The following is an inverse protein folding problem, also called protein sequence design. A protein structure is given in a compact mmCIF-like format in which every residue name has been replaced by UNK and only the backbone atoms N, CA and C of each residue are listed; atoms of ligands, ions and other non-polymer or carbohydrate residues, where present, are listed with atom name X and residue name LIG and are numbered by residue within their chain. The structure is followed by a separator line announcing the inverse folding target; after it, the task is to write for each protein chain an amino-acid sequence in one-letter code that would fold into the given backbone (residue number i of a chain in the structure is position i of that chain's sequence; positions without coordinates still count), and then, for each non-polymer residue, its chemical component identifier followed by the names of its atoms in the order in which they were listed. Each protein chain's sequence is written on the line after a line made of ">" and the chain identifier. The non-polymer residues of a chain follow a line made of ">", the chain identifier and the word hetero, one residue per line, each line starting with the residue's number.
data_IF_778395678465
#
_entry.id   IF_778395678465
#
_cell.length_a   1.000
_cell.length_b   1.000
_cell.length_c   1.000
_cell.angle_alpha   90.00
_cell.angle_beta   90.00
_cell.angle_gamma   90.00
#
_symmetry.space_group_name_H-M   'P 1'
#
loop_
_entity.id
_entity.type
_entity.pdbx_description
1 polymer ?
#
# COMPACT_ATOMS: atom_id res chain seq x y z
N UNK A 1 -7.68 9.07 -6.82
CA UNK A 1 -7.44 7.85 -6.19
C UNK A 1 -6.61 6.98 -6.28
N UNK A 2 -5.66 7.22 -5.36
CA UNK A 2 -4.37 6.02 -5.57
C UNK A 2 -4.79 4.48 -5.69
N UNK A 3 -4.21 3.57 -6.75
CA UNK A 3 -4.19 2.50 -6.65
C UNK A 3 -2.86 1.84 -5.57
N UNK A 4 -2.93 0.58 -5.13
CA UNK A 4 -2.37 -0.46 -4.81
C UNK A 4 -1.96 -0.91 -5.68
N UNK A 5 -0.10 -1.27 -5.91
CA UNK A 5 -0.02 -2.42 -6.92
C UNK A 5 0.01 -3.68 -6.20
N UNK A 6 -0.19 -4.59 -7.13
CA UNK A 6 -0.31 -6.18 -7.57
C UNK A 6 -0.04 -6.38 -8.58
N UNK A 7 1.06 -6.99 -8.99
CA UNK A 7 1.66 -6.87 -10.00
C UNK A 7 0.72 -8.87 -10.64
N UNK A 8 1.17 -8.54 -12.48
CA UNK A 8 -0.11 -9.98 -12.46
C UNK A 8 0.91 -11.40 -12.26
N UNK A 9 1.90 -11.49 -11.89
CA UNK A 9 2.54 -12.43 -11.23
C UNK A 9 2.61 -13.05 -10.19
N UNK A 10 1.68 -11.85 -9.16
CA UNK A 10 1.62 -12.16 -7.63
C UNK A 10 1.06 -13.32 -7.41
N UNK A 11 0.07 -13.85 -8.56
CA UNK A 11 -0.12 -15.09 -7.84
C UNK A 11 0.27 -16.31 -8.00
N UNK A 12 1.40 -16.48 -8.97
CA UNK A 12 2.49 -17.81 -8.60
C UNK A 12 3.52 -17.38 -7.95
N UNK A 13 4.02 -16.00 -7.46
CA UNK A 13 4.98 -15.82 -7.08
C UNK A 13 5.24 -16.79 -5.36
N UNK A 14 6.59 -16.95 -5.11
CA UNK A 14 6.89 -18.28 -4.13
C UNK A 14 6.39 -17.60 -2.57
N UNK A 15 6.51 -16.46 -2.52
CA UNK A 15 6.69 -15.75 -1.00
C UNK A 15 5.15 -15.43 -1.10
N UNK A 16 4.31 -15.45 -1.42
CA UNK A 16 2.75 -15.34 -2.33
C UNK A 16 2.30 -16.83 -1.50
N UNK A 17 2.42 -18.11 -2.52
CA UNK A 17 2.45 -19.18 -2.24
C UNK A 17 3.06 -19.85 -0.69
N UNK A 18 3.94 -19.18 -0.32
CA UNK A 18 4.56 -19.51 1.06
C UNK A 18 3.65 -18.66 2.28
N UNK A 19 3.21 -18.24 2.17
CA UNK A 19 2.04 -17.39 3.17
C UNK A 19 0.62 -17.79 3.21
N UNK A 20 0.18 -18.24 2.33
CA UNK A 20 -1.31 -18.82 1.63
C UNK A 20 -2.15 -17.76 1.42
N UNK A 21 -3.24 -18.08 0.73
CA UNK A 21 -4.51 -17.25 0.07
C UNK A 21 -4.99 -16.66 1.23
N UNK A 22 -5.28 -17.07 2.84
CA UNK A 22 -5.62 -16.13 3.93
C UNK A 22 -4.87 -14.83 4.29
N UNK A 23 -3.54 -15.15 4.26
CA UNK A 23 -2.66 -14.03 4.42
C UNK A 23 -2.57 -13.01 3.29
N UNK A 24 -2.85 -13.36 2.35
CA UNK A 24 -2.47 -12.38 1.16
C UNK A 24 -3.77 -11.75 0.83
N UNK A 25 -5.30 -12.07 1.28
CA UNK A 25 -6.45 -11.57 1.62
C UNK A 25 -5.90 -10.36 2.73
N UNK A 26 -4.86 -10.94 3.67
CA UNK A 26 -5.01 -9.59 4.74
C UNK A 26 -4.06 -8.78 4.02
N UNK A 27 -2.93 -9.42 3.57
CA UNK A 27 -1.72 -8.55 2.90
C UNK A 27 -2.14 -7.03 1.75
N UNK A 28 -3.79 -7.89 0.73
CA UNK A 28 -4.29 -6.72 0.08
C UNK A 28 -4.78 -5.78 0.40
N UNK A 29 -5.89 -6.15 1.53
CA UNK A 29 -6.49 -4.96 2.30
C UNK A 29 -5.74 -3.72 3.06
N UNK A 30 -4.65 -4.40 3.83
CA UNK A 30 -3.68 -3.74 4.20
C UNK A 30 -2.91 -3.04 3.35
N UNK A 31 -2.48 -3.01 2.07
CA UNK A 31 -2.16 -2.84 1.03
C UNK A 31 -2.53 -1.10 0.54
N UNK A 32 -4.50 -1.64 0.42
CA UNK A 32 -5.29 -0.77 -0.31
C UNK A 32 -5.13 0.58 1.19
N UNK A 33 -4.91 -0.27 2.67
CA UNK A 33 -5.33 0.63 3.60
C UNK A 33 -3.79 1.83 4.05
N UNK A 34 -2.59 0.82 3.19
CA UNK A 34 -1.25 1.89 3.24
C UNK A 34 -1.45 3.26 2.13
N UNK A 35 -2.13 2.29 1.06
CA UNK A 35 -2.27 3.89 -0.07
C UNK A 35 -3.00 4.52 0.21
N UNK A 36 -4.38 4.62 1.08
CA UNK A 36 -5.26 5.46 0.96
C UNK A 36 -4.79 6.56 2.05
N UNK A 37 -4.32 5.62 3.28
CA UNK A 37 -3.66 7.22 4.22
C UNK A 37 -2.21 7.37 4.16
N UNK A 38 -1.89 6.98 2.84
CA UNK A 38 -0.27 7.51 2.68
C UNK A 38 0.70 7.13 3.77
N UNK A 39 0.32 5.79 4.40
CA UNK A 39 1.41 5.39 5.53
C UNK A 39 2.81 4.80 5.55
N UNK A 40 3.13 5.12 3.63
CA UNK A 40 4.31 4.48 3.36
C UNK A 40 4.78 2.66 3.51
N UNK A 41 3.52 2.38 3.59
CA UNK A 41 3.52 0.47 4.29
C UNK A 41 3.68 0.01 5.61
N UNK A 42 3.22 1.47 6.46
CA UNK A 42 3.12 1.11 7.83
C UNK A 42 1.17 0.65 7.96
N UNK A 43 1.52 -0.60 8.51
CA UNK A 43 0.03 -1.09 8.85
C UNK A 43 -0.22 -1.11 10.31
N UNK A 44 -0.80 -0.48 11.13
CA UNK A 44 -0.82 -0.40 12.72
C UNK A 44 -1.75 -1.90 13.59
N UNK A 45 -1.40 -1.72 14.41
CA UNK A 45 -2.08 -3.01 15.01
C UNK A 45 -3.19 -3.38 15.12
N UNK A 46 -4.22 -2.44 15.79
CA UNK A 46 -5.30 -2.06 15.75
C UNK A 46 -6.07 -2.93 13.99
N UNK A 47 -5.34 -2.53 13.01
CA UNK A 47 -6.17 -2.32 11.66
C UNK A 47 -5.73 -4.21 11.61
N UNK A 48 -4.58 -4.58 11.61
CA UNK A 48 -4.75 -6.43 11.46
C UNK A 48 -5.62 -6.66 12.88
N UNK A 49 -5.73 -6.73 13.63
CA UNK A 49 -6.05 -7.14 15.08
C UNK A 49 -7.75 -7.54 14.86
N UNK A 50 -8.07 -6.14 14.12
CA UNK A 50 -9.50 -6.09 13.54
C UNK A 50 -10.30 -7.00 12.77
N UNK A 51 -9.33 -7.71 12.24
CA UNK A 51 -9.59 -8.69 11.02
C UNK A 51 -9.35 -10.09 11.93
N UNK A 52 -10.41 -11.57 11.47
CA UNK A 52 -10.47 -12.63 12.00
C UNK A 52 -8.86 -13.47 11.57
N UNK A 53 -8.19 -13.71 13.07
CA UNK A 53 -7.03 -13.99 12.74
C UNK A 53 -5.79 -13.35 12.50
N UNK A 54 -6.01 -12.14 12.54
CA UNK A 54 -5.16 -11.07 11.67
C UNK A 54 -3.94 -11.30 12.56
N UNK A 55 -3.55 -11.69 13.68
CA UNK A 55 -1.74 -11.95 14.21
C UNK A 55 -1.65 -12.98 13.49
N UNK A 56 -1.99 -13.91 13.21
CA UNK A 56 -1.70 -15.37 12.83
C UNK A 56 -1.47 -15.18 11.20
N UNK A 57 -2.03 -14.33 10.40
CA UNK A 57 -1.92 -13.96 9.10
C UNK A 57 -1.17 -13.12 8.92
N UNK A 58 -0.74 -12.47 9.62
CA UNK A 58 0.45 -11.54 9.90
C UNK A 58 2.07 -12.01 10.32
N UNK A 59 1.75 -12.77 11.35
CA UNK A 59 3.34 -13.73 11.47
C UNK A 59 3.17 -14.55 10.32
N UNK A 60 2.40 -15.28 9.14
CA UNK A 60 2.90 -15.77 8.26
C UNK A 60 3.61 -14.75 7.05
N UNK A 61 2.67 -13.47 6.86
CA UNK A 61 3.39 -12.55 6.15
C UNK A 61 4.81 -12.19 6.33
N UNK A 62 5.14 -12.31 7.39
CA UNK A 62 6.85 -11.91 7.89
C UNK A 62 7.25 -13.41 7.98
N UNK A 63 6.78 -14.58 7.94
CA UNK A 63 7.82 -15.32 7.78
C UNK A 63 7.66 -15.53 6.20
N UNK A 64 7.04 -14.70 5.57
CA UNK A 64 7.26 -15.65 4.29
C UNK A 64 8.03 -13.86 3.35
N UNK A 65 8.22 -13.21 4.46
CA UNK A 65 9.38 -11.79 3.99
C UNK A 65 8.27 -11.06 2.92
N UNK A 66 6.90 -10.82 3.33
CA UNK A 66 6.29 -9.88 2.49
C UNK A 66 5.83 -8.83 3.73
N UNK A 67 6.46 -8.66 4.85
CA UNK A 67 6.25 -8.40 5.46
C UNK A 67 7.54 -8.55 6.84
N UNK A 68 7.61 -6.86 7.64
CA UNK A 68 8.94 -6.89 9.03
C UNK A 68 7.94 -6.58 9.75
N UNK A 69 8.16 -7.00 11.19
CA UNK A 69 7.69 -6.36 12.29
C UNK A 69 7.67 -5.46 12.46
N UNK A 70 7.28 -4.05 13.01
CA UNK A 70 7.58 -2.40 14.04
C UNK A 70 6.93 -2.48 14.86
N UNK A 71 7.10 -1.52 15.27
CA UNK A 71 7.26 -1.11 17.34
C UNK A 71 5.41 -0.93 17.39
N UNK A 72 4.72 -0.73 16.30
CA UNK A 72 3.35 -0.40 16.02
C UNK A 72 2.36 -0.91 15.63
N UNK A 73 3.39 -2.51 15.04
CA UNK A 73 2.51 -3.38 14.46
C UNK A 73 3.31 -3.79 13.57
N UNK A 74 3.22 -3.77 11.65
CA UNK A 74 3.64 -4.20 10.61
C UNK A 74 3.81 -3.58 9.52
N UNK A 75 5.17 -3.84 8.95
CA UNK A 75 4.97 -2.83 7.75
C UNK A 75 5.70 -3.54 6.15
N UNK A 76 5.46 -3.43 5.44
CA UNK A 76 5.92 -3.98 4.04
C UNK A 76 7.32 -3.81 3.68
N UNK A 77 7.89 -4.91 3.44
CA UNK A 77 9.40 -5.19 2.97
C UNK A 77 10.00 -4.06 1.71
N UNK A 78 9.27 -4.59 0.77
CA UNK A 78 9.45 -3.72 -0.43
C UNK A 78 8.43 -2.53 -0.71
N UNK A 79 7.78 -1.56 0.04
CA UNK A 79 7.08 -0.82 0.26
C UNK A 79 7.47 0.30 -1.13
N UNK A 80 8.74 0.51 -1.30
CA UNK A 80 9.26 2.01 -2.09
C UNK A 80 10.01 1.36 -2.75
N UNK A 81 9.96 0.06 -3.77
CA UNK A 81 10.32 -0.50 -4.66
C UNK A 81 9.11 -0.73 -5.40
N UNK A 82 7.57 -0.88 -5.21
CA UNK A 82 6.87 -0.95 -5.85
C UNK A 82 5.79 0.09 -6.02
N UNK A 83 5.58 0.75 -4.58
CA UNK A 83 4.39 1.75 -4.31
C UNK A 83 5.00 3.20 -4.22
N UNK A 84 3.88 3.88 -4.49
CA UNK A 84 3.89 5.35 -4.72
C UNK A 84 4.26 5.97 -2.59
N UNK A 85 5.32 6.47 -2.67
CA UNK A 85 5.20 7.14 -1.12
C UNK A 85 4.43 7.98 -1.37
N UNK A 86 4.20 8.42 -0.22
CA UNK A 86 3.02 10.10 0.38
C UNK A 86 3.83 11.12 0.15
N UNK A 87 5.15 11.29 -0.32
CA UNK A 87 5.65 12.47 -0.70
C UNK A 87 5.74 12.67 -2.12
N UNK A 88 5.95 11.35 -3.11
CA UNK A 88 5.61 11.24 -4.67
C UNK A 88 4.05 11.42 -4.81
N UNK A 89 3.34 11.01 -3.95
CA UNK A 89 2.03 11.33 -4.48
C UNK A 89 1.55 13.21 -3.54
N UNK A 90 1.68 13.49 -3.12
CA UNK A 90 1.93 15.02 -2.71
C UNK A 90 2.74 15.40 -3.67
N UNK A 91 3.67 15.58 -3.81
CA UNK A 91 4.03 16.29 -5.29
C UNK A 91 3.33 16.04 -6.48
N UNK A 92 2.57 15.04 -6.98
CA UNK A 92 1.87 14.51 -8.26
C UNK A 92 0.74 15.54 -7.66
N UNK A 93 0.02 15.11 -6.76
CA UNK A 93 -1.22 16.14 -6.49
C UNK A 93 -1.19 17.68 -6.60
N UNK A 94 0.12 18.18 -6.04
CA UNK A 94 0.60 19.65 -6.10
C UNK A 94 0.86 20.06 -7.68
N UNK A 95 1.54 18.99 -8.31
CA UNK A 95 1.73 19.41 -10.07
C UNK A 95 0.23 19.04 -10.95
N UNK A 96 -0.82 18.26 -10.46
CA UNK A 96 -1.82 18.31 -11.26
C UNK A 96 -3.20 19.53 -10.85
N UNK A 97 -2.45 20.07 -9.97
CA UNK A 97 -3.42 21.07 -9.58
C UNK A 97 -2.98 22.26 -10.07
N UNK A 98 -1.56 22.52 -10.22
CA UNK A 98 -0.99 23.68 -11.00
C UNK A 98 -1.50 23.18 -12.13
N UNK A 99 -1.39 22.13 -13.06
CA UNK A 99 -1.78 22.22 -14.60
C UNK A 99 -3.15 22.31 -14.73
N UNK A 100 -4.30 22.22 -13.38
CA UNK A 100 -5.69 22.40 -13.84
C UNK A 100 -5.69 23.80 -13.68
N UNK A 101 -5.23 24.81 -13.18
CA UNK A 101 -5.10 26.14 -12.64
C UNK A 101 -4.62 26.80 -14.12
N UNK A 102 -3.03 26.37 -14.81
CA UNK A 102 -3.02 26.87 -16.09
C UNK A 102 -3.80 26.81 -17.34
N UNK A 103 -4.83 25.60 -17.27
CA UNK A 103 -5.67 25.12 -18.19
C UNK A 103 -6.88 26.04 -17.89
N UNK A 104 -7.28 26.39 -16.59
CA UNK A 104 -8.30 27.19 -16.49
C UNK A 104 -8.11 29.00 -17.00
N UNK A 105 -7.39 29.22 -16.87
CA UNK A 105 -6.34 30.53 -17.22
C UNK A 105 -6.72 30.82 -18.62
N UNK A 106 -6.20 29.92 -19.68
CA UNK A 106 -6.11 30.18 -20.92
C UNK A 106 -7.47 29.82 -21.45
N UNK A 107 -8.48 28.86 -20.87
CA UNK A 107 -9.79 28.68 -21.45
C UNK A 107 -10.14 29.95 -20.85
N UNK A 108 -10.23 31.34 -20.55
CA UNK A 108 -10.95 32.38 -19.48
C UNK A 108 -10.32 33.69 -20.38
N UNK A 109 -9.03 33.26 -21.08
CA UNK A 109 -8.71 34.60 -21.89
C UNK A 109 -8.69 34.31 -23.35
N UNK A 110 -9.56 33.24 -23.59
CA UNK A 110 -10.31 32.82 -25.41
C UNK A 110 -11.72 32.89 -25.62
#
# INVERSE_FOLDING_TARGET
>A
MAWFNADDKMHSHPKVRNAGLEAIGLWLVSGTYCTDYLTDGAVPEWFVTSWPKGKQLAAKLVTAGLWETAPDGWKFLSWTEYQRIKTQVIEEKARAAERKKRFKSKSEEQ
#
